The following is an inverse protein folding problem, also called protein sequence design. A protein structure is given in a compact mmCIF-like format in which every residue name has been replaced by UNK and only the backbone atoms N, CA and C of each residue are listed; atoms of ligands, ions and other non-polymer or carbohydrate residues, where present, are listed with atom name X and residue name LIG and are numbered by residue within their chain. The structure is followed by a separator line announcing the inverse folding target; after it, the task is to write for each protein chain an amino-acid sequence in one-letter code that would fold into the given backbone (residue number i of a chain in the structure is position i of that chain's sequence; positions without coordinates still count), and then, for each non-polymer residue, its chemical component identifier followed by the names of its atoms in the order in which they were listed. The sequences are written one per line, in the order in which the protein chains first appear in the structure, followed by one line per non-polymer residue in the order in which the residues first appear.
data_IF_146406482362
#
_entry.id   IF_146406482362
#
_cell.length_a   1.000
_cell.length_b   1.000
_cell.length_c   1.000
_cell.angle_alpha   90.00
_cell.angle_beta   90.00
_cell.angle_gamma   90.00
#
_symmetry.space_group_name_H-M   'P 1'
#
loop_
_entity.id
_entity.type
_entity.pdbx_description
1 polymer ?
#
# COMPACT_ATOMS: atom_id res chain seq x y z
N UNK A 1 14.17 -13.18 -20.11
CA UNK A 1 13.47 -12.41 -20.76
C UNK A 1 12.51 -10.89 -19.89
N UNK A 2 13.45 -9.88 -20.07
CA UNK A 2 12.65 -9.01 -19.35
C UNK A 2 11.24 -8.53 -19.88
N UNK A 3 10.37 -8.32 -19.11
CA UNK A 3 8.74 -7.70 -19.67
C UNK A 3 8.76 -6.29 -19.75
N UNK A 4 8.44 -5.91 -20.85
CA UNK A 4 8.54 -4.95 -21.34
C UNK A 4 7.50 -3.63 -20.72
N UNK A 5 8.29 -2.28 -19.93
CA UNK A 5 7.83 -1.41 -19.27
C UNK A 5 6.80 -1.36 -20.01
N UNK A 6 5.39 -0.76 -18.92
CA UNK A 6 4.04 -0.08 -19.70
C UNK A 6 3.99 1.05 -18.68
N UNK A 7 4.16 2.36 -19.68
CA UNK A 7 3.64 3.70 -18.97
C UNK A 7 2.60 3.93 -18.59
N UNK A 8 1.73 4.47 -17.23
CA UNK A 8 0.78 4.74 -17.54
C UNK A 8 0.22 6.21 -16.57
N UNK A 9 -0.87 6.90 -17.35
CA UNK A 9 -1.04 8.16 -16.93
C UNK A 9 -2.47 8.47 -16.86
N UNK A 10 -2.31 9.32 -15.96
CA UNK A 10 -3.39 9.99 -15.42
C UNK A 10 -3.42 11.67 -15.09
N UNK A 11 -4.74 12.33 -14.65
CA UNK A 11 -4.54 13.64 -14.58
C UNK A 11 -5.71 13.86 -13.61
N UNK A 12 -5.36 14.62 -12.17
CA UNK A 12 -6.53 14.70 -11.45
C UNK A 12 -6.63 16.28 -10.66
N UNK A 13 -7.56 16.39 -10.28
CA UNK A 13 -7.94 17.82 -10.20
C UNK A 13 -9.38 18.21 -9.13
N UNK A 14 -9.98 16.91 -9.26
CA UNK A 14 -11.53 17.41 -8.86
C UNK A 14 -11.90 16.46 -7.01
N UNK A 15 -10.72 16.26 -6.39
CA UNK A 15 -11.14 15.61 -5.49
C UNK A 15 -12.02 13.60 -6.13
N UNK A 16 -11.86 13.58 -6.25
CA UNK A 16 -12.67 12.36 -7.12
C UNK A 16 -11.11 11.60 -7.57
N UNK A 17 -11.49 9.41 -7.20
CA UNK A 17 -10.63 8.91 -7.49
C UNK A 17 -10.70 8.37 -8.84
N UNK A 18 -9.72 8.45 -9.58
CA UNK A 18 -9.47 7.90 -10.80
C UNK A 18 -8.72 6.60 -10.83
N UNK A 19 -9.08 5.88 -12.31
CA UNK A 19 -7.90 4.70 -12.60
C UNK A 19 -6.49 5.48 -13.08
N UNK A 20 -5.71 4.78 -12.37
CA UNK A 20 -4.05 5.47 -12.61
C UNK A 20 -3.45 4.12 -13.83
N UNK A 21 -4.02 2.75 -12.87
CA UNK A 21 -3.56 1.52 -13.67
C UNK A 21 -4.87 0.69 -13.27
N UNK A 22 -5.31 -0.20 -14.51
CA UNK A 22 -6.09 -1.09 -14.49
C UNK A 22 -5.64 -2.21 -14.76
N UNK A 23 -5.95 -3.64 -14.61
CA UNK A 23 -5.95 -5.02 -15.14
C UNK A 23 -4.07 -5.38 -14.43
N UNK A 24 -3.99 -6.67 -14.72
CA UNK A 24 -2.78 -7.27 -14.39
C UNK A 24 -1.60 -6.48 -14.87
N UNK A 25 -1.18 -5.85 -13.69
CA UNK A 25 0.53 -5.35 -13.60
C UNK A 25 1.15 -5.75 -12.77
N UNK A 26 2.88 -5.20 -12.81
CA UNK A 26 3.43 -5.17 -11.04
C UNK A 26 3.87 -3.68 -11.48
N UNK A 27 3.48 -2.29 -10.91
CA UNK A 27 3.91 -1.16 -10.70
C UNK A 27 5.28 -1.07 -9.80
N UNK A 28 5.90 -0.66 -10.39
CA UNK A 28 7.74 -0.19 -9.77
C UNK A 28 7.51 0.77 -9.42
N UNK A 29 6.68 1.89 -9.99
CA UNK A 29 6.86 3.65 -9.23
C UNK A 29 5.66 4.19 -9.86
N UNK A 30 5.41 5.23 -8.66
CA UNK A 30 4.58 6.18 -9.20
C UNK A 30 5.00 7.11 -8.49
N UNK A 31 4.98 8.21 -9.66
CA UNK A 31 4.94 10.13 -9.16
C UNK A 31 3.75 10.65 -9.83
N UNK A 32 3.95 11.56 -8.61
CA UNK A 32 2.63 12.49 -8.86
C UNK A 32 3.31 13.97 -8.90
N UNK A 33 3.41 15.21 -9.86
CA UNK A 33 3.82 16.24 -10.28
C UNK A 33 2.51 17.08 -9.96
N UNK A 34 2.31 18.10 -8.97
CA UNK A 34 1.48 19.05 -8.52
C UNK A 34 1.31 20.01 -9.40
N UNK A 35 0.75 20.40 -10.18
CA UNK A 35 0.63 21.81 -10.89
C UNK A 35 -0.11 23.23 -10.31
N UNK A 36 0.04 22.76 -9.06
CA UNK A 36 -0.79 24.09 -8.27
C UNK A 36 0.42 23.90 -6.77
N UNK A 37 0.44 24.82 -5.67
CA UNK A 37 0.56 24.31 -4.40
C UNK A 37 -0.37 23.91 -3.83
N UNK A 38 0.20 23.04 -3.10
CA UNK A 38 -0.50 21.99 -1.84
C UNK A 38 -1.61 21.53 -1.94
N UNK A 39 -1.42 20.72 -3.28
CA UNK A 39 -2.02 19.94 -3.72
C UNK A 39 -2.59 18.77 -2.49
N UNK A 40 -3.66 18.11 -2.63
CA UNK A 40 -3.66 17.44 -1.45
C UNK A 40 -4.13 15.86 -2.70
N UNK A 41 -3.09 14.69 -2.21
CA UNK A 41 -3.14 14.09 -2.98
C UNK A 41 -3.52 12.86 -2.26
N UNK A 42 -3.92 11.59 -2.77
CA UNK A 42 -4.09 10.15 -2.17
C UNK A 42 -4.08 8.72 -3.25
N UNK A 43 -3.20 7.86 -2.67
CA UNK A 43 -3.16 6.34 -3.49
C UNK A 43 -4.02 5.68 -2.90
N UNK A 44 -5.05 4.47 -3.88
CA UNK A 44 -5.39 3.72 -3.41
C UNK A 44 -4.99 2.28 -4.44
N UNK A 45 -5.11 1.24 -3.20
CA UNK A 45 -5.37 -0.16 -4.27
C UNK A 45 -6.94 -0.13 -3.93
N UNK A 46 -7.37 -0.51 -5.35
CA UNK A 46 -8.94 -1.21 -5.01
C UNK A 46 -9.14 -2.49 -5.99
N UNK A 47 -9.50 -3.51 -5.07
CA UNK A 47 -9.19 -5.14 -5.11
C UNK A 47 -10.85 -5.25 -6.53
N UNK A 48 -10.81 -6.18 -6.77
CA UNK A 48 -12.02 -6.88 -8.27
C UNK A 48 -12.91 -7.00 -7.31
N UNK A 49 -12.79 -7.40 -6.31
CA UNK A 49 -14.02 -7.55 -5.46
C UNK A 49 -14.99 -6.72 -4.57
N UNK A 50 -14.19 -5.20 -4.73
CA UNK A 50 -14.33 -4.00 -4.43
C UNK A 50 -14.17 -3.21 -3.36
N UNK A 51 -13.16 -4.29 -2.82
CA UNK A 51 -12.30 -3.78 -1.44
C UNK A 51 -11.40 -2.51 -1.83
N UNK A 52 -11.35 -1.84 -0.55
CA UNK A 52 -10.00 -0.78 -1.16
C UNK A 52 -9.23 -0.71 -0.15
N UNK A 53 -7.89 -0.44 0.00
CA UNK A 53 -7.26 0.20 0.99
C UNK A 53 -5.76 1.34 0.54
N UNK A 54 -5.87 2.71 1.36
CA UNK A 54 -5.31 3.31 0.98
C UNK A 54 -3.12 3.01 1.04
N UNK A 55 -2.72 3.36 0.19
CA UNK A 55 -1.11 3.03 0.02
C UNK A 55 -0.51 4.36 0.72
N UNK A 56 -1.08 5.65 -0.02
CA UNK A 56 -0.75 6.94 0.79
C UNK A 56 -2.06 7.28 1.42
N UNK A 57 -2.05 7.95 2.17
CA UNK A 57 -3.18 8.79 2.81
C UNK A 57 -2.77 9.60 1.97
N UNK A 58 -3.79 10.78 2.14
CA UNK A 58 -3.87 12.45 2.03
C UNK A 58 -2.16 13.56 1.93
N UNK A 59 -1.42 13.53 1.28
CA UNK A 59 -0.24 14.32 1.01
C UNK A 59 -0.60 15.27 0.60
N UNK A 60 -0.03 16.41 1.12
CA UNK A 60 0.22 18.23 0.16
C UNK A 60 1.58 18.13 -0.47
N UNK A 61 1.07 18.18 -1.41
CA UNK A 61 2.23 18.29 -2.50
C UNK A 61 2.87 19.91 -2.80
N UNK A 62 4.20 20.12 -2.61
CA UNK A 62 4.68 21.16 -3.00
C UNK A 62 4.42 21.58 -4.60
N UNK A 63 4.05 22.78 -5.19
CA UNK A 63 4.11 23.01 -6.38
C UNK A 63 5.77 22.67 -7.32
N UNK A 64 5.23 21.65 -8.43
CA UNK A 64 6.49 21.63 -9.36
C UNK A 64 7.42 20.94 -8.75
N UNK A 65 6.77 20.24 -7.68
CA UNK A 65 8.16 19.28 -7.49
C UNK A 65 7.89 17.59 -7.11
N UNK A 66 7.92 16.57 -7.82
CA UNK A 66 8.01 15.49 -8.08
C UNK A 66 7.70 14.80 -7.40
N UNK A 67 6.94 14.09 -6.61
CA UNK A 67 6.61 13.38 -5.58
C UNK A 67 6.67 11.77 -5.65
N UNK A 68 7.77 11.13 -5.51
CA UNK A 68 7.67 9.50 -5.68
C UNK A 68 6.86 8.90 -4.43
N UNK A 69 6.18 8.16 -4.28
CA UNK A 69 5.42 7.34 -3.12
C UNK A 69 6.36 5.91 -3.12
N UNK A 70 6.54 5.75 -1.67
CA UNK A 70 7.66 4.47 -1.25
C UNK A 70 6.64 3.32 -1.55
N UNK A 71 5.98 2.94 -2.86
CA UNK A 71 5.35 1.68 -2.61
C UNK A 71 5.77 0.31 -2.88
N UNK A 72 7.48 0.29 -3.07
CA UNK A 72 8.70 -0.76 -2.86
C UNK A 72 7.93 -2.21 -3.77
N UNK A 73 7.18 -1.19 -4.80
CA UNK A 73 6.31 -2.78 -5.71
C UNK A 73 5.44 -2.60 -5.55
N UNK A 74 4.20 -3.11 -6.24
CA UNK A 74 2.69 -2.86 -6.06
C UNK A 74 2.18 -4.02 -7.65
N UNK A 75 1.48 -5.13 -7.06
CA UNK A 75 1.20 -5.97 -7.68
C UNK A 75 -0.72 -6.12 -8.10
N UNK A 76 -1.12 -6.03 -9.10
CA UNK A 76 -2.46 -5.94 -9.53
C UNK A 76 -2.77 -7.12 -9.73
N UNK A 77 -4.10 -8.15 -9.40
CA UNK A 77 -4.27 -9.28 -10.11
C UNK A 77 -5.57 -8.77 -11.14
N UNK A 78 -6.27 -9.37 -11.99
CA UNK A 78 -7.57 -9.43 -12.84
C UNK A 78 -8.52 -8.71 -11.96
N UNK A 79 -9.10 -7.51 -12.62
CA UNK A 79 -9.94 -6.72 -12.16
C UNK A 79 -9.49 -5.73 -11.00
N UNK A 80 -7.89 -5.83 -10.52
CA UNK A 80 -7.85 -4.67 -9.62
C UNK A 80 -7.04 -3.46 -10.03
N UNK A 81 -7.37 -1.89 -9.42
CA UNK A 81 -6.77 -0.76 -9.98
C UNK A 81 -6.05 -0.40 -9.04
N UNK A 82 -5.14 0.48 -9.24
CA UNK A 82 -4.64 1.66 -9.16
C UNK A 82 -5.36 2.89 -8.76
N UNK A 83 -5.22 3.46 -8.22
CA UNK A 83 -6.54 4.57 -8.04
C UNK A 83 -5.64 6.02 -7.22
N UNK A 84 -5.87 6.95 -8.10
CA UNK A 84 -5.15 8.28 -7.65
C UNK A 84 -6.48 9.45 -7.56
N UNK A 85 -6.06 10.38 -6.36
CA UNK A 85 -7.01 11.29 -6.15
C UNK A 85 -5.99 12.87 -6.05
N UNK A 86 -6.45 13.65 -6.49
CA UNK A 86 -5.93 15.17 -5.94
C UNK A 86 -7.40 15.85 -5.87
N UNK A 87 -7.08 17.26 -5.07
CA UNK A 87 -8.20 17.85 -4.76
C UNK A 87 -7.58 19.44 -6.03
N UNK A 88 -6.42 19.22 -5.96
CA UNK A 88 -5.96 20.36 -7.39
C UNK A 88 -5.35 19.95 -8.36
N UNK A 89 -4.76 20.12 -9.67
CA UNK A 89 -4.29 19.39 -10.83
C UNK A 89 -3.17 19.13 -10.63
N UNK A 90 -2.75 18.00 -10.95
CA UNK A 90 -1.75 16.95 -10.35
C UNK A 90 -1.87 15.73 -11.96
N UNK A 91 -0.55 15.83 -12.29
CA UNK A 91 -0.10 14.82 -13.24
C UNK A 91 0.55 13.50 -12.46
N UNK A 92 0.30 12.39 -12.73
CA UNK A 92 0.44 10.88 -12.19
C UNK A 92 1.05 9.91 -13.35
N UNK A 93 2.54 9.77 -13.20
CA UNK A 93 2.93 8.68 -13.51
C UNK A 93 3.33 7.46 -13.21
N UNK A 94 2.89 6.09 -13.57
CA UNK A 94 2.90 4.50 -13.10
C UNK A 94 3.82 4.20 -14.01
N UNK A 95 4.48 3.10 -13.79
CA UNK A 95 5.52 2.44 -14.14
C UNK A 95 5.49 1.14 -13.54
N UNK A 96 5.48 0.46 -14.67
CA UNK A 96 5.11 -1.17 -14.65
C UNK A 96 5.66 -2.49 -15.64
N UNK A 97 4.93 -3.31 -15.61
CA UNK A 97 5.37 -4.40 -16.04
C UNK A 97 4.03 -5.26 -16.55
N UNK A 98 3.59 -4.84 -17.73
CA UNK A 98 2.67 -6.40 -17.39
C UNK A 98 3.48 -7.73 -17.14
N UNK A 99 2.79 -8.39 -16.01
CA UNK A 99 3.45 -9.60 -15.49
C UNK A 99 2.80 -10.13 -14.29
N UNK A 100 3.48 -11.12 -13.42
CA UNK A 100 2.98 -12.15 -12.79
C UNK A 100 2.12 -11.32 -11.09
N UNK A 101 0.48 -11.44 -11.42
CA UNK A 101 -0.13 -11.44 -10.49
C UNK A 101 0.45 -11.96 -9.21
N UNK A 102 1.18 -11.30 -8.16
CA UNK A 102 1.78 -10.96 -6.89
C UNK A 102 0.25 -11.26 -6.30
N UNK A 103 0.18 -12.23 -5.15
CA UNK A 103 -1.34 -11.29 -4.06
C UNK A 103 -0.96 -10.37 -3.52
N UNK A 104 -1.85 -9.69 -2.98
CA UNK A 104 -2.05 -8.42 -2.34
C UNK A 104 -2.95 -8.99 -1.50
N UNK A 105 -2.30 -8.77 0.09
CA UNK A 105 -3.20 -9.04 1.70
C UNK A 105 -4.08 -7.39 2.01
N UNK A 106 -4.95 -7.59 2.02
CA UNK A 106 -5.38 -6.39 2.76
C UNK A 106 -6.47 -6.72 3.81
N UNK A 107 -6.02 -5.65 4.80
CA UNK A 107 -6.57 -5.79 6.16
C UNK A 107 -6.63 -4.49 6.64
N UNK A 108 -7.75 -4.35 7.20
CA UNK A 108 -8.11 -2.99 8.52
C UNK A 108 -7.94 -3.79 9.72
N UNK A 109 -7.03 -2.70 11.08
CA UNK A 109 -7.26 -2.87 12.32
C UNK A 109 -7.51 -1.89 12.96
N UNK A 110 -7.72 -1.92 14.71
CA UNK A 110 -8.06 -1.09 15.59
C UNK A 110 -8.18 -1.62 16.83
N UNK A 111 -7.92 -1.04 17.67
CA UNK A 111 -8.50 -1.38 19.15
C UNK A 111 -7.33 -2.67 19.83
N UNK A 112 -6.20 -2.56 19.20
CA UNK A 112 -5.11 -3.17 19.80
C UNK A 112 -4.71 -4.89 19.71
N UNK A 113 -6.21 -5.69 19.16
CA UNK A 113 -6.09 -6.46 18.79
C UNK A 113 -5.33 -7.35 17.70
N UNK A 114 -4.37 -8.50 18.03
CA UNK A 114 -3.54 -9.18 16.59
C UNK A 114 -4.14 -9.56 15.81
N UNK A 115 -4.06 -9.08 14.39
CA UNK A 115 -5.14 -9.49 13.53
C UNK A 115 -4.11 -10.46 11.86
N UNK A 116 -4.39 -11.80 11.75
CA UNK A 116 -3.27 -12.01 10.72
C UNK A 116 -3.62 -11.48 9.53
N UNK A 117 -2.63 -11.15 8.70
CA UNK A 117 -2.47 -10.13 7.13
C UNK A 117 -2.01 -11.61 6.23
N UNK A 118 -1.11 -12.43 6.71
CA UNK A 118 -0.26 -13.25 5.64
C UNK A 118 -0.71 -14.36 6.78
N UNK A 119 -0.67 -15.92 5.78
CA UNK A 119 -0.50 -17.13 6.19
C UNK A 119 0.29 -17.56 5.48
N UNK A 120 1.38 -18.20 5.76
CA UNK A 120 2.87 -19.01 5.01
C UNK A 120 1.69 -20.10 4.39
N UNK A 121 2.68 -21.10 4.01
CA UNK A 121 4.22 -20.33 3.04
C UNK A 121 3.47 -19.84 1.87
N UNK A 122 4.27 -18.57 2.38
CA UNK A 122 4.25 -17.25 1.19
C UNK A 122 5.79 -16.66 1.74
N UNK A 123 6.65 -15.92 0.91
CA UNK A 123 6.97 -14.25 0.68
C UNK A 123 6.32 -13.49 0.48
N UNK A 124 6.36 -12.70 1.43
CA UNK A 124 6.07 -11.10 1.81
C UNK A 124 7.10 -10.11 1.02
N UNK A 125 7.32 -9.39 0.01
CA UNK A 125 8.05 -8.37 -0.32
C UNK A 125 7.81 -7.02 0.55
N UNK A 126 6.57 -6.47 0.55
CA UNK A 126 6.41 -5.13 1.43
C UNK A 126 5.34 -5.46 2.21
N UNK A 127 5.02 -4.84 3.65
CA UNK A 127 3.94 -4.30 4.21
C UNK A 127 3.99 -2.87 3.88
N UNK A 128 2.88 -2.23 3.43
CA UNK A 128 2.26 -0.69 3.57
C UNK A 128 1.63 -0.65 4.73
N UNK A 129 1.25 0.62 5.25
CA UNK A 129 0.36 0.69 6.62
C UNK A 129 0.00 2.32 6.15
N UNK A 130 -1.04 2.38 5.97
CA UNK A 130 -1.76 3.76 5.79
C UNK A 130 -2.70 4.13 6.98
N UNK A 131 -2.01 5.22 7.83
CA UNK A 131 -3.42 5.88 8.51
C UNK A 131 -4.63 6.12 7.95
N UNK A 132 -5.65 5.78 9.29
CA UNK A 132 -7.07 5.86 8.40
C UNK A 132 -8.60 6.57 9.70
N UNK A 133 -7.52 6.74 10.63
CA UNK A 133 -7.95 7.14 12.25
C UNK A 133 -7.88 8.49 12.11
N UNK A 134 -9.04 9.61 12.90
CA UNK A 134 -8.82 10.83 13.13
C UNK A 134 -7.32 11.18 14.51
N UNK A 135 -6.55 10.24 14.71
CA UNK A 135 -5.63 10.76 15.75
C UNK A 135 -4.68 9.60 15.33
N UNK A 136 -3.49 10.17 16.37
CA UNK A 136 -1.92 9.60 16.38
C UNK A 136 -2.26 7.95 16.77
N UNK A 137 -1.36 7.09 16.14
CA UNK A 137 -1.77 6.09 16.45
C UNK A 137 -0.22 4.81 16.71
N UNK A 138 -0.54 3.53 17.26
CA UNK A 138 0.62 3.48 17.66
C UNK A 138 0.28 1.43 16.50
N UNK A 139 1.41 1.21 16.11
CA UNK A 139 1.07 0.06 14.87
C UNK A 139 1.78 -0.91 15.68
N UNK A 140 1.86 -2.20 15.23
CA UNK A 140 2.70 -3.30 15.56
C UNK A 140 2.48 -4.54 14.51
N UNK A 141 3.84 -5.07 14.54
CA UNK A 141 3.83 -6.40 13.67
C UNK A 141 4.68 -7.22 14.13
N UNK A 142 4.16 -8.47 13.54
CA UNK A 142 4.90 -9.54 14.13
C UNK A 142 4.77 -11.16 13.43
N UNK A 143 5.77 -12.01 13.66
CA UNK A 143 5.53 -13.60 13.16
C UNK A 143 5.34 -14.33 14.10
N UNK A 144 4.03 -14.82 13.85
CA UNK A 144 3.55 -15.77 14.63
C UNK A 144 4.06 -17.44 13.82
N UNK A 145 4.82 -18.02 14.44
CA UNK A 145 5.52 -19.46 14.10
C UNK A 145 4.32 -20.41 14.22
N UNK A 146 4.27 -21.39 13.32
CA UNK A 146 3.06 -22.81 13.32
C UNK A 146 3.01 -23.17 14.37
N UNK A 147 4.32 -23.21 15.07
CA UNK A 147 5.00 -23.86 17.13
C UNK A 147 3.93 -22.85 17.42
N UNK A 148 3.48 -21.77 17.42
CA UNK A 148 2.84 -21.26 18.40
C UNK A 148 3.70 -20.00 18.97
N UNK A 149 5.12 -19.74 18.64
CA UNK A 149 5.99 -18.87 19.05
C UNK A 149 5.86 -17.13 18.21
N UNK A 150 6.12 -16.48 19.01
CA UNK A 150 6.03 -14.90 18.47
C UNK A 150 6.96 -14.94 18.17
N UNK A 151 7.71 -13.79 17.21
CA UNK A 151 9.10 -13.23 17.13
C UNK A 151 8.26 -11.09 16.74
N UNK A 152 8.22 -10.64 17.23
CA UNK A 152 8.32 -9.54 16.79
C UNK A 152 9.15 -8.45 16.05
N UNK A 153 8.72 -7.43 14.73
CA UNK A 153 9.26 -6.49 13.69
C UNK A 153 9.20 -5.95 14.26
N UNK A 154 7.69 -5.20 14.54
CA UNK A 154 7.78 -3.70 14.94
C UNK A 154 6.79 -4.10 16.61
N UNK A 155 6.98 -3.11 17.24
CA UNK A 155 6.70 -2.90 18.80
C UNK A 155 6.34 -1.77 18.96
N UNK A 156 4.52 -1.16 18.86
CA UNK A 156 4.08 0.11 19.14
C UNK A 156 4.72 1.30 18.73
N UNK A 157 5.31 1.21 17.13
CA UNK A 157 5.84 2.08 16.28
C UNK A 157 4.54 3.18 16.15
N UNK A 158 5.02 4.47 16.83
CA UNK A 158 3.93 5.61 16.28
C UNK A 158 3.86 5.84 14.87
N UNK A 159 2.41 6.16 14.46
CA UNK A 159 2.25 6.55 13.22
C UNK A 159 1.17 7.65 13.31
N UNK A 160 1.90 8.65 12.81
CA UNK A 160 1.15 10.18 12.74
C UNK A 160 -0.17 10.06 11.85
N UNK A 161 -1.31 11.01 12.25
CA UNK A 161 -1.98 11.63 11.49
C UNK A 161 -2.14 11.46 9.72
N UNK A 162 -2.88 11.07 8.91
CA UNK A 162 -2.62 10.50 7.80
C UNK A 162 -0.94 10.26 6.87
N UNK A 163 -0.64 9.67 8.06
CA UNK A 163 0.69 9.43 7.34
C UNK A 163 0.63 7.51 6.79
N UNK A 164 1.52 7.76 5.87
CA UNK A 164 1.52 6.14 4.87
C UNK A 164 3.09 5.90 5.56
N UNK A 165 3.08 4.16 5.95
CA UNK A 165 4.60 3.80 5.82
C UNK A 165 4.84 2.78 5.28
N UNK A 166 5.94 2.59 5.00
CA UNK A 166 6.52 1.04 4.02
C UNK A 166 7.26 0.50 5.32
N UNK A 167 6.96 -0.76 5.59
CA UNK A 167 7.42 -1.04 6.95
C UNK A 167 8.68 -1.78 7.23
N UNK A 168 8.43 -3.31 5.98
CA UNK A 168 9.73 -4.15 5.70
C UNK A 168 10.01 -3.83 4.71
N UNK A 169 11.51 -4.86 4.69
CA UNK A 169 11.90 -5.81 3.54
C UNK A 169 11.21 -7.28 3.32
N UNK A 170 11.40 -8.27 2.56
CA UNK A 170 11.05 -9.73 1.63
C UNK A 170 10.91 -10.36 3.49
N UNK A 171 9.92 -11.00 3.89
CA UNK A 171 9.64 -12.07 4.71
C UNK A 171 9.30 -12.91 4.53
N UNK A 172 9.92 -14.21 4.76
CA UNK A 172 9.73 -15.87 4.24
C UNK A 172 8.86 -16.11 5.51
N UNK A 173 7.44 -16.52 5.63
CA UNK A 173 6.54 -17.13 6.02
C UNK A 173 6.85 -19.13 5.48
N UNK A 174 7.12 -19.86 6.91
CA UNK A 174 6.65 -21.28 6.33
C UNK A 174 5.47 -21.81 6.04
N UNK A 175 5.28 -22.89 6.47
CA UNK A 175 3.77 -23.71 6.35
C UNK A 175 3.28 -23.27 7.79
N UNK A 176 2.50 -22.83 7.62
CA UNK A 176 1.42 -22.43 9.14
C UNK A 176 2.44 -21.41 9.68
N UNK A 177 3.14 -20.54 9.47
CA UNK A 177 3.70 -19.37 9.51
C UNK A 177 2.46 -18.06 9.70
N UNK A 178 1.93 -16.90 10.30
CA UNK A 178 1.05 -16.38 10.01
C UNK A 178 1.84 -14.81 10.35
N UNK A 179 1.91 -13.53 9.64
CA UNK A 179 2.44 -12.86 9.07
C UNK A 179 1.29 -12.02 9.86
N UNK A 180 0.92 -11.03 11.21
CA UNK A 180 0.10 -10.22 12.22
C UNK A 180 0.55 -9.11 12.52
N UNK A 181 -0.48 -7.86 11.95
CA UNK A 181 -0.55 -6.76 12.17
C UNK A 181 -1.67 -6.40 13.47
N UNK A 182 -1.21 -5.80 14.23
CA UNK A 182 -1.97 -4.73 15.29
C UNK A 182 -2.24 -2.97 14.71
N UNK A 183 -3.07 -2.36 15.24
CA UNK A 183 -3.15 -1.38 15.45
C UNK A 183 -4.00 -0.76 16.69
N UNK A 184 -3.32 0.81 17.60
CA UNK A 184 -4.71 1.25 18.31
C UNK A 184 -5.55 1.96 17.77
N UNK A 185 -5.20 2.75 16.83
CA UNK A 185 -6.12 3.50 15.98
C UNK A 185 -6.29 2.86 14.58
N UNK A 186 -7.17 3.31 13.79
CA UNK A 186 -7.57 2.80 12.19
C UNK A 186 -6.78 2.74 11.35
N UNK A 187 -5.70 1.79 10.86
CA UNK A 187 -4.82 1.23 9.99
C UNK A 187 -5.06 0.50 8.94
N UNK A 188 -5.10 0.72 7.56
CA UNK A 188 -5.38 -0.15 6.70
C UNK A 188 -3.65 -0.54 6.40
N UNK A 189 -3.41 -1.86 6.24
CA UNK A 189 -2.78 -2.87 5.93
C UNK A 189 -2.51 -3.56 4.39
N UNK A 190 -1.73 -3.79 3.68
CA UNK A 190 -1.20 -4.36 2.68
C UNK A 190 0.18 -4.86 2.50
N UNK A 191 -0.04 -6.27 2.26
CA UNK A 191 1.14 -6.84 2.00
C UNK A 191 1.23 -7.29 0.69
N UNK A 192 2.17 -6.78 -0.16
CA UNK A 192 2.44 -7.09 -1.93
C UNK A 192 3.40 -8.15 -1.87
N UNK A 193 3.16 -8.47 -3.10
CA UNK A 193 4.33 -9.06 -3.46
C UNK A 193 4.16 -10.77 -2.73
N UNK A 194 3.07 -11.08 -2.64
CA UNK A 194 3.32 -12.75 -2.06
C UNK A 194 3.16 -13.61 -3.04
N UNK A 195 3.77 -14.30 -2.62
CA UNK A 195 4.46 -15.82 -3.04
C UNK A 195 4.46 -17.04 -2.78
#
# INVERSE_FOLDING_TARGET
MALPQQTYIASTSDGTWKDLVVGVATISSVLANALSSDAFIGLRLRKADGTTARLMPGNLLPLNTPHRPALGGLSLGAGDKLQVLSDAPVDWIATGAPGLAYASSVLATSGGAWATLVTGPATVRAVLASHAGPADGALGMRLLKGSGQAAAIIVREAMGEAAGKRLVAPIVLGAGDKLQVMSDERIEWIATGVE
#
